data_IF_746271097202
#
_entry.id   IF_746271097202
#
_cell.length_a   1.000
_cell.length_b   1.000
_cell.length_c   1.000
_cell.angle_alpha   90.00
_cell.angle_beta   90.00
_cell.angle_gamma   90.00
#
_symmetry.space_group_name_H-M   'P 1'
#
loop_
_entity.id
_entity.type
_entity.pdbx_description
1 polymer ?
#
# COMPACT_ATOMS: atom_id res chain seq x y z
N UNK A 1 -28.33 36.53 35.09
CA UNK A 1 -28.55 36.05 33.72
C UNK A 1 -27.42 34.96 33.14
N UNK A 2 -27.46 33.65 33.18
CA UNK A 2 -27.00 32.96 32.36
C UNK A 2 -27.21 32.87 31.03
N UNK A 3 -25.78 33.58 29.95
CA UNK A 3 -25.97 33.78 28.85
C UNK A 3 -25.52 32.67 28.56
N UNK A 4 -25.86 31.77 27.70
CA UNK A 4 -25.75 30.20 26.94
C UNK A 4 -24.42 30.61 26.48
N UNK A 5 -23.75 29.82 26.36
CA UNK A 5 -22.07 29.75 25.67
C UNK A 5 -22.55 29.18 24.13
N UNK A 6 -23.00 30.37 23.30
CA UNK A 6 -22.91 29.42 21.85
C UNK A 6 -21.94 29.26 21.45
N UNK A 7 -21.76 27.73 20.96
CA UNK A 7 -20.79 27.54 20.62
C UNK A 7 -20.37 27.37 18.77
N UNK A 8 -19.77 28.06 17.83
CA UNK A 8 -19.74 28.44 16.59
C UNK A 8 -18.82 27.47 16.20
N UNK A 9 -18.51 26.90 15.19
CA UNK A 9 -17.80 26.44 14.72
C UNK A 9 -17.66 26.84 13.07
N UNK A 10 -16.28 26.88 12.93
CA UNK A 10 -15.82 27.16 11.45
C UNK A 10 -15.22 26.63 10.73
N UNK A 11 -15.27 26.46 9.70
CA UNK A 11 -14.36 25.42 8.98
C UNK A 11 -13.56 26.49 7.79
N UNK A 12 -12.44 26.25 7.91
CA UNK A 12 -11.33 26.79 7.17
C UNK A 12 -10.86 25.47 5.85
N UNK A 13 -10.35 25.97 4.26
CA UNK A 13 -10.12 25.14 3.57
C UNK A 13 -8.35 25.89 3.51
N UNK A 14 -7.72 24.97 4.26
CA UNK A 14 -6.29 25.37 4.07
C UNK A 14 -5.39 24.36 2.75
N UNK A 15 -6.35 23.99 1.71
CA UNK A 15 -5.68 23.26 1.28
C UNK A 15 -4.99 24.15 -0.14
N UNK A 16 -5.20 25.23 -0.23
CA UNK A 16 -4.67 26.50 -0.93
C UNK A 16 -3.17 27.26 -0.59
N UNK A 17 -3.10 26.65 0.75
CA UNK A 17 -2.07 27.25 1.30
C UNK A 17 -0.39 26.12 1.79
N UNK A 18 -0.86 25.08 1.74
CA UNK A 18 -0.06 23.65 2.40
C UNK A 18 0.12 23.33 0.82
N UNK A 19 1.69 23.41 0.18
CA UNK A 19 2.11 22.98 -1.00
C UNK A 19 2.44 21.59 -0.45
N UNK A 20 2.68 21.29 0.30
CA UNK A 20 3.29 19.56 0.28
C UNK A 20 2.50 19.34 2.01
N UNK A 21 1.34 18.41 1.56
CA UNK A 21 0.89 17.92 3.10
C UNK A 21 1.93 16.59 3.72
N UNK A 22 2.72 16.32 3.50
CA UNK A 22 3.90 15.62 3.97
C UNK A 22 4.67 16.07 4.89
N UNK A 23 4.71 17.68 5.01
CA UNK A 23 5.47 18.20 6.39
C UNK A 23 4.68 18.49 7.17
N UNK A 24 5.70 19.12 8.71
CA UNK A 24 5.04 19.16 9.51
C UNK A 24 4.97 21.00 9.67
N UNK A 25 3.75 21.47 9.61
CA UNK A 25 3.16 22.94 9.81
C UNK A 25 2.78 23.49 10.82
N UNK A 26 3.20 24.31 11.37
CA UNK A 26 2.78 25.24 12.68
C UNK A 26 1.51 25.89 11.90
N UNK A 27 0.51 25.59 12.82
CA UNK A 27 -0.72 26.42 12.96
C UNK A 27 -0.97 27.78 13.37
N UNK A 28 -1.15 28.27 13.35
CA UNK A 28 -1.29 29.98 14.47
C UNK A 28 -2.78 30.06 14.01
N UNK A 29 -3.77 30.71 15.54
CA UNK A 29 -4.82 31.35 15.73
C UNK A 29 -4.61 32.29 16.31
N UNK A 30 -4.68 33.34 15.68
CA UNK A 30 -4.95 35.27 15.97
C UNK A 30 -6.16 35.13 16.32
N UNK A 31 -6.43 35.90 17.10
CA UNK A 31 -7.75 36.81 17.93
C UNK A 31 -7.20 37.97 17.50
N UNK A 32 -8.03 39.03 17.33
CA UNK A 32 -8.01 40.26 17.07
C UNK A 32 -9.89 41.34 17.42
N UNK A 33 -9.58 42.05 18.82
CA UNK A 33 -10.74 42.88 19.09
C UNK A 33 -10.40 43.54 19.47
N UNK A 34 -10.87 44.95 19.39
CA UNK A 34 -10.89 46.35 20.06
C UNK A 34 -11.98 46.14 21.23
N UNK A 35 -12.37 45.33 21.75
CA UNK A 35 -12.65 44.96 23.26
C UNK A 35 -11.77 44.73 23.92
N UNK A 36 -11.64 45.17 25.35
CA UNK A 36 -11.29 44.52 26.62
C UNK A 36 -12.15 43.39 27.58
N UNK A 37 -11.70 42.20 27.30
CA UNK A 37 -11.83 40.75 28.07
C UNK A 37 -11.49 39.56 27.07
N UNK A 38 -11.98 38.58 27.49
CA UNK A 38 -12.02 37.26 27.47
C UNK A 38 -12.78 37.26 25.70
N UNK A 39 -11.72 36.88 24.61
CA UNK A 39 -12.60 36.99 23.42
C UNK A 39 -13.61 35.71 22.60
N UNK A 40 -12.56 34.73 23.52
CA UNK A 40 -13.29 33.40 23.05
C UNK A 40 -12.46 32.65 23.61
N UNK A 41 -13.27 31.06 24.01
CA UNK A 41 -12.80 29.94 24.52
C UNK A 41 -12.55 29.17 23.02
N UNK A 42 -11.11 28.69 22.92
CA UNK A 42 -11.44 27.49 22.19
C UNK A 42 -11.56 26.23 22.70
N UNK A 43 -12.85 25.44 22.07
CA UNK A 43 -13.22 24.44 22.60
C UNK A 43 -12.83 23.11 21.88
N UNK A 44 -11.99 23.40 20.69
CA UNK A 44 -11.18 22.24 19.99
C UNK A 44 -10.71 22.63 18.43
N UNK A 45 -9.90 21.95 18.17
CA UNK A 45 -9.49 21.94 17.05
C UNK A 45 -9.58 20.64 16.12
N UNK A 46 -9.41 20.38 15.04
CA UNK A 46 -10.25 19.36 14.12
C UNK A 46 -9.30 19.76 12.70
N UNK A 47 -8.86 18.66 12.14
CA UNK A 47 -8.36 18.50 10.98
C UNK A 47 -9.64 17.56 9.97
N UNK A 48 -10.29 18.05 8.81
CA UNK A 48 -10.97 17.13 7.79
C UNK A 48 -10.09 17.17 6.91
N UNK A 49 -10.40 15.79 5.92
CA UNK A 49 -10.41 16.33 4.61
C UNK A 49 -11.46 15.58 3.65
N UNK A 50 -12.09 16.33 3.16
CA UNK A 50 -12.61 16.55 1.84
C UNK A 50 -12.39 15.36 0.75
N UNK A 51 -11.07 15.10 1.07
CA UNK A 51 -10.35 14.37 0.25
C UNK A 51 -11.66 13.05 -0.14
N UNK A 52 -11.72 12.85 -1.20
CA UNK A 52 -12.26 11.14 -1.38
C UNK A 52 -11.47 10.27 -0.91
N UNK A 53 -12.05 8.95 0.05
CA UNK A 53 -11.06 8.08 0.43
C UNK A 53 -10.66 7.17 -0.75
N UNK A 54 -9.13 7.27 -1.08
CA UNK A 54 -8.51 6.83 -1.47
C UNK A 54 -8.52 5.47 -1.48
N UNK A 55 -9.01 4.82 -2.38
CA UNK A 55 -8.98 2.74 -1.98
C UNK A 55 -8.13 2.24 -3.09
N UNK A 56 -7.36 2.01 -2.34
CA UNK A 56 -5.81 1.02 -3.14
C UNK A 56 -6.60 -0.23 -4.33
N UNK A 57 -6.00 0.37 -5.43
CA UNK A 57 -6.47 -1.10 -6.10
C UNK A 57 -6.19 -2.03 -6.01
N UNK A 58 -7.11 -3.17 -5.99
CA UNK A 58 -6.77 -4.34 -5.63
C UNK A 58 -6.18 -5.18 -7.04
N UNK A 59 -5.43 -5.81 -6.51
CA UNK A 59 -4.50 -6.24 -8.17
C UNK A 59 -5.16 -7.69 -7.85
N UNK A 60 -5.76 -8.13 -9.85
CA UNK A 60 -6.45 -9.35 -10.17
C UNK A 60 -6.17 -10.24 -9.89
N UNK A 61 -6.76 -11.50 -9.86
CA UNK A 61 -6.42 -12.81 -9.77
C UNK A 61 -5.12 -13.16 -10.38
N UNK A 62 -4.24 -13.66 -9.79
CA UNK A 62 -2.94 -13.64 -10.63
C UNK A 62 -2.41 -15.52 -10.51
N UNK A 63 -1.57 -15.97 -11.14
CA UNK A 63 -1.25 -17.59 -11.83
C UNK A 63 0.08 -17.29 -11.14
N UNK A 64 0.71 -18.69 -10.85
CA UNK A 64 2.30 -18.98 -10.97
C UNK A 64 2.30 -20.45 -11.54
N UNK A 65 3.08 -20.39 -11.82
CA UNK A 65 3.26 -22.00 -12.61
C UNK A 65 4.41 -22.34 -12.90
N UNK A 66 5.37 -23.67 -12.26
CA UNK A 66 6.71 -24.20 -12.12
C UNK A 66 6.93 -25.52 -13.04
N UNK A 67 7.67 -25.36 -14.15
CA UNK A 67 7.49 -26.17 -15.00
C UNK A 67 6.18 -26.91 -15.79
N UNK A 68 5.17 -25.46 -15.89
CA UNK A 68 4.07 -25.88 -16.54
C UNK A 68 3.10 -26.38 -15.90
N UNK A 69 3.13 -26.23 -14.10
CA UNK A 69 2.29 -26.75 -13.40
C UNK A 69 1.82 -25.59 -12.34
N UNK A 70 0.78 -25.60 -12.21
CA UNK A 70 0.16 -24.37 -11.73
C UNK A 70 0.86 -24.60 -9.97
N UNK A 71 0.79 -23.73 -9.34
CA UNK A 71 1.36 -23.52 -7.15
C UNK A 71 0.45 -22.51 -6.73
N UNK A 72 0.04 -23.36 -5.78
CA UNK A 72 -0.63 -22.75 -4.65
C UNK A 72 -0.22 -21.04 -4.60
N UNK A 73 -0.32 -19.95 -5.00
CA UNK A 73 -0.19 -18.92 -4.63
C UNK A 73 -0.53 -17.87 -2.81
N UNK A 74 0.04 -17.50 -2.63
CA UNK A 74 0.49 -17.05 -0.65
C UNK A 74 -0.78 -16.09 -0.62
N UNK A 75 -1.59 -16.00 0.16
CA UNK A 75 -2.53 -14.90 0.31
C UNK A 75 -1.99 -14.04 1.37
N UNK A 76 -1.54 -14.74 2.08
CA UNK A 76 -0.74 -13.41 3.10
C UNK A 76 0.61 -13.44 2.85
N UNK A 77 1.03 -11.99 2.47
CA UNK A 77 2.39 -11.16 2.35
C UNK A 77 3.02 -11.41 3.58
N UNK A 78 4.53 -11.91 3.71
CA UNK A 78 5.44 -11.52 4.35
C UNK A 78 6.18 -10.25 4.92
N UNK A 79 5.53 -9.67 4.07
CA UNK A 79 6.18 -7.78 4.02
C UNK A 79 5.43 -7.44 3.60
N UNK A 80 4.92 -5.93 3.78
CA UNK A 80 3.63 -5.14 3.40
C UNK A 80 3.89 -3.80 3.67
N UNK A 81 4.12 -2.68 2.44
CA UNK A 81 4.18 -1.38 2.67
C UNK A 81 3.14 -0.73 1.60
N UNK A 82 2.66 0.57 2.82
CA UNK A 82 2.00 0.89 2.03
C UNK A 82 2.50 2.71 1.54
N UNK A 83 2.72 3.49 0.38
CA UNK A 83 2.93 4.40 0.38
C UNK A 83 1.56 5.28 -0.48
N UNK A 84 1.15 6.55 0.25
CA UNK A 84 0.08 7.42 0.09
C UNK A 84 -1.25 7.08 -0.35
N UNK A 85 -1.71 5.86 0.28
CA UNK A 85 -2.89 4.95 0.34
C UNK A 85 -3.24 4.08 -1.50
N UNK A 86 -2.44 4.92 -2.24
CA UNK A 86 -2.83 4.87 -3.71
C UNK A 86 -2.10 3.43 -4.49
N UNK A 87 -0.55 3.82 -3.71
CA UNK A 87 0.61 2.63 -4.56
C UNK A 87 0.47 1.91 -3.42
N UNK A 88 1.17 0.28 -3.37
CA UNK A 88 1.52 -0.19 -2.12
C UNK A 88 2.43 -1.36 -2.91
N UNK A 89 3.22 -2.00 -1.99
CA UNK A 89 4.14 -3.21 -2.25
C UNK A 89 4.25 -4.17 -1.53
N UNK A 90 3.57 -5.51 -1.57
CA UNK A 90 3.30 -6.81 -0.90
C UNK A 90 4.64 -7.67 -1.19
N UNK A 91 5.15 -8.19 -0.63
CA UNK A 91 6.06 -9.54 -0.58
C UNK A 91 5.41 -10.83 -0.09
N UNK A 92 5.34 -11.45 -0.91
CA UNK A 92 5.18 -13.52 -0.78
C UNK A 92 6.11 -14.12 -0.86
N UNK A 93 5.81 -15.13 -0.33
CA UNK A 93 6.90 -16.32 0.00
C UNK A 93 6.48 -17.67 -0.10
N UNK A 94 6.69 -17.91 -1.44
CA UNK A 94 6.08 -19.53 -1.86
C UNK A 94 7.20 -20.60 -1.81
N UNK A 95 7.12 -21.63 -0.94
CA UNK A 95 8.02 -22.54 -0.79
C UNK A 95 7.56 -23.82 -1.73
N UNK A 96 8.35 -24.15 -2.85
CA UNK A 96 8.27 -25.27 -4.06
C UNK A 96 9.21 -26.47 -3.81
N UNK A 97 8.58 -27.59 -3.25
CA UNK A 97 9.35 -28.82 -2.76
C UNK A 97 9.63 -29.17 -4.37
N UNK A 98 10.59 -29.22 -4.99
CA UNK A 98 11.53 -30.10 -5.68
C UNK A 98 11.19 -31.28 -5.72
N UNK A 99 10.79 -32.99 -6.73
CA UNK A 99 11.15 -33.92 -6.63
C UNK A 99 12.30 -34.58 -6.66
N UNK A 100 12.84 -35.80 -5.29
CA UNK A 100 14.28 -36.08 -5.73
C UNK A 100 14.85 -36.40 -6.87
N UNK A 101 16.49 -35.91 -6.82
CA UNK A 101 16.75 -36.30 -8.36
C UNK A 101 16.69 -35.16 -9.70
N UNK A 102 16.22 -33.74 -9.08
CA UNK A 102 15.78 -33.14 -9.87
C UNK A 102 16.92 -32.01 -9.89
N UNK A 103 17.50 -32.01 -11.21
CA UNK A 103 19.18 -31.63 -11.43
C UNK A 103 18.75 -30.41 -12.50
N UNK A 104 17.52 -30.19 -13.43
CA UNK A 104 17.33 -29.09 -13.71
C UNK A 104 17.20 -27.93 -13.38
N UNK A 105 17.18 -26.17 -13.89
CA UNK A 105 16.45 -25.32 -13.07
C UNK A 105 15.16 -25.06 -13.31
N UNK A 106 13.94 -24.76 -12.57
CA UNK A 106 12.56 -24.91 -12.74
C UNK A 106 12.46 -23.59 -13.49
N UNK A 107 11.95 -23.80 -14.36
CA UNK A 107 11.20 -22.44 -15.09
C UNK A 107 10.00 -22.29 -14.59
N UNK A 108 10.13 -20.93 -14.25
CA UNK A 108 9.22 -20.24 -13.58
C UNK A 108 8.07 -19.26 -14.53
N UNK A 109 6.69 -19.36 -14.61
CA UNK A 109 5.98 -18.84 -15.83
C UNK A 109 4.57 -17.62 -14.88
N UNK A 110 3.95 -17.13 -15.05
CA UNK A 110 3.16 -16.30 -14.89
C UNK A 110 1.77 -15.50 -15.56
N UNK A 111 0.80 -15.44 -15.43
CA UNK A 111 -0.50 -14.72 -16.10
C UNK A 111 -1.27 -14.24 -14.45
N UNK A 112 -2.24 -12.95 -15.18
CA UNK A 112 -3.16 -12.28 -14.22
C UNK A 112 -4.28 -12.37 -15.46
N UNK A 113 -5.55 -12.84 -14.51
CA UNK A 113 -6.52 -12.61 -15.13
C UNK A 113 -7.40 -11.12 -16.34
N UNK A 114 -6.42 -10.11 -15.81
CA UNK A 114 -6.98 -9.35 -16.22
C UNK A 114 -5.35 -8.77 -17.33
N UNK A 115 -5.72 -8.00 -18.66
CA UNK A 115 -4.25 -7.81 -19.32
C UNK A 115 -3.61 -6.70 -18.83
N UNK A 116 -4.02 -6.12 -18.31
CA UNK A 116 -3.31 -4.51 -17.75
C UNK A 116 -2.61 -4.53 -16.77
N UNK A 117 -2.94 -5.58 -16.03
CA UNK A 117 -1.25 -6.14 -15.04
C UNK A 117 0.10 -6.33 -15.89
N UNK A 118 0.82 -5.50 -15.54
CA UNK A 118 2.31 -5.89 -16.01
C UNK A 118 3.06 -7.01 -15.08
N UNK A 119 3.45 -8.18 -16.24
CA UNK A 119 4.08 -8.88 -15.21
C UNK A 119 5.61 -9.24 -15.79
N UNK A 120 6.60 -9.47 -14.51
CA UNK A 120 7.80 -9.37 -14.23
C UNK A 120 8.72 -10.74 -14.05
N UNK A 121 9.36 -11.09 -14.56
CA UNK A 121 9.80 -13.15 -13.74
C UNK A 121 11.60 -12.39 -13.88
N UNK A 122 11.66 -13.46 -13.29
CA UNK A 122 13.03 -13.65 -13.37
C UNK A 122 13.93 -14.69 -12.61
N UNK A 123 14.03 -15.40 -13.43
CA UNK A 123 13.95 -16.98 -12.87
C UNK A 123 15.17 -17.51 -12.11
N UNK A 124 15.28 -18.81 -11.57
CA UNK A 124 16.29 -18.94 -10.58
C UNK A 124 17.40 -19.29 -11.60
N UNK A 125 18.76 -19.27 -10.41
CA UNK A 125 19.93 -19.69 -11.38
C UNK A 125 20.17 -21.05 -11.14
N UNK A 126 20.26 -21.24 -10.07
CA UNK A 126 20.20 -23.00 -9.44
C UNK A 126 18.87 -23.52 -8.90
N UNK A 127 19.31 -24.72 -8.53
CA UNK A 127 18.43 -25.82 -8.69
C UNK A 127 17.44 -25.51 -7.57
N UNK A 128 18.05 -25.15 -6.23
CA UNK A 128 17.89 -24.71 -5.29
C UNK A 128 17.88 -23.11 -5.10
N UNK A 129 17.70 -22.26 -6.28
CA UNK A 129 17.33 -20.53 -6.05
C UNK A 129 15.98 -19.76 -6.16
N UNK A 130 15.96 -19.38 -5.94
CA UNK A 130 14.92 -18.47 -5.96
C UNK A 130 14.50 -17.72 -7.48
N UNK A 131 13.27 -17.81 -7.53
CA UNK A 131 12.58 -17.02 -8.87
C UNK A 131 11.89 -16.03 -8.29
N UNK A 132 11.75 -14.79 -9.31
CA UNK A 132 11.15 -13.90 -8.67
C UNK A 132 10.01 -13.09 -9.48
N UNK A 133 8.65 -12.83 -9.28
CA UNK A 133 7.45 -13.11 -10.06
C UNK A 133 6.97 -11.17 -9.45
N UNK A 134 7.02 -10.51 -10.28
CA UNK A 134 6.55 -9.19 -9.52
C UNK A 134 5.47 -8.85 -10.80
N UNK A 135 4.24 -8.49 -9.86
CA UNK A 135 2.44 -8.06 -10.63
C UNK A 135 2.52 -6.76 -10.28
N UNK A 136 2.05 -6.34 -11.52
CA UNK A 136 1.92 -4.40 -10.94
C UNK A 136 0.83 -3.81 -11.72
N UNK A 137 0.12 -3.51 -11.27
CA UNK A 137 -1.50 -3.49 -11.63
C UNK A 137 -1.79 -1.62 -10.71
N UNK A 138 -1.58 -0.39 -11.36
CA UNK A 138 -2.10 1.25 -11.07
C UNK A 138 -1.11 1.20 -10.12
N UNK A 139 0.07 0.89 -9.99
CA UNK A 139 1.20 1.09 -8.78
C UNK A 139 1.35 0.16 -7.60
N UNK A 140 0.06 -0.84 -7.81
CA UNK A 140 0.37 -1.70 -6.77
C UNK A 140 0.94 -2.80 -6.81
N UNK A 141 2.41 -2.74 -6.49
CA UNK A 141 3.50 -4.15 -6.80
C UNK A 141 2.87 -5.41 -5.45
N UNK A 142 3.20 -6.35 -6.30
CA UNK A 142 2.93 -7.82 -5.64
C UNK A 142 4.29 -8.82 -6.22
N UNK A 143 5.16 -8.92 -5.39
CA UNK A 143 6.69 -9.41 -5.85
C UNK A 143 6.07 -11.14 -4.99
N UNK A 144 6.19 -11.94 -5.51
CA UNK A 144 6.28 -13.31 -5.36
C UNK A 144 7.94 -13.96 -5.66
N UNK A 145 8.55 -14.06 -4.27
CA UNK A 145 9.45 -14.97 -4.41
C UNK A 145 9.51 -16.98 -4.05
N UNK A 146 9.44 -16.97 -5.19
CA UNK A 146 9.38 -18.80 -4.77
C UNK A 146 10.68 -19.10 -5.10
N UNK A 147 10.59 -19.76 -3.72
CA UNK A 147 11.93 -20.41 -3.28
C UNK A 147 12.01 -22.23 -4.12
N UNK A 148 12.68 -22.44 -4.45
CA UNK A 148 13.16 -23.65 -4.54
C UNK A 148 13.76 -24.86 -3.67
N UNK A 149 12.95 -25.56 -3.34
CA UNK A 149 13.33 -26.77 -2.24
C UNK A 149 13.31 -28.16 -2.53
N UNK A 150 15.11 -28.57 -3.37
CA UNK A 150 15.13 -29.96 -3.61
C UNK A 150 14.40 -30.94 -2.32
N UNK A 151 14.03 -31.83 -2.62
CA UNK A 151 13.77 -32.76 -1.96
C UNK A 151 14.98 -33.91 -1.89
N UNK A 152 15.51 -33.87 -0.28
CA UNK A 152 16.77 -34.97 -0.57
C UNK A 152 16.63 -36.78 -0.99
#
# INVERSE_FOLDING_TARGET
ANSAQETTQFTIDVSKFVDHLDKKHAIYLVAESQETGDLFDLAGLGFSSNKKKIVRPVVPKVNIEVNGKAIEVPETPVRSTESNGITGYDIYEAVYKLPAGTTGIPTVSASATDKSVKVEIIQATSVSGTAIVKFDYKGVVKTYKVVFSPLA
#
